data_IF_894481307137
#
_entry.id   IF_894481307137
#
_cell.length_a   1.000
_cell.length_b   1.000
_cell.length_c   1.000
_cell.angle_alpha   90.00
_cell.angle_beta   90.00
_cell.angle_gamma   90.00
#
_symmetry.space_group_name_H-M   'P 1'
#
loop_
_entity.id
_entity.type
_entity.pdbx_description
1 polymer ?
#
# COMPACT_ATOMS: atom_id res chain seq x y z
N UNK A 1 7.71 6.59 8.24
CA UNK A 1 7.19 5.34 7.85
C UNK A 1 7.64 4.02 7.25
N UNK A 2 8.44 4.00 6.59
CA UNK A 2 8.96 2.38 6.14
C UNK A 2 9.95 2.01 7.01
N UNK A 3 10.78 2.83 7.54
CA UNK A 3 11.53 2.28 8.73
C UNK A 3 11.32 1.90 9.61
N UNK A 4 10.23 2.53 10.62
CA UNK A 4 9.33 2.03 11.33
C UNK A 4 8.44 0.87 11.52
N UNK A 5 7.64 1.18 10.22
CA UNK A 5 6.61 -0.48 9.35
C UNK A 5 7.65 -1.54 9.29
N UNK A 6 9.08 -1.47 8.92
CA UNK A 6 9.98 -2.61 8.74
C UNK A 6 10.28 -3.03 10.11
N UNK A 7 10.62 -2.67 11.36
CA UNK A 7 10.87 -2.76 12.29
C UNK A 7 9.95 -3.32 13.19
N UNK A 8 8.13 -2.99 13.00
CA UNK A 8 7.51 -3.48 13.74
C UNK A 8 7.16 -2.39 14.10
N UNK A 9 7.51 -0.97 14.34
CA UNK A 9 6.94 -0.05 15.06
C UNK A 9 5.75 1.00 14.47
N UNK A 10 4.59 -0.20 14.77
CA UNK A 10 3.33 0.39 13.89
C UNK A 10 2.92 1.62 14.29
N UNK A 11 2.66 2.35 15.57
CA UNK A 11 2.08 3.42 16.22
C UNK A 11 3.68 4.79 15.08
N UNK A 12 4.37 4.75 15.53
CA UNK A 12 5.05 5.74 14.32
C UNK A 12 5.35 5.57 12.98
N UNK A 13 4.75 4.11 12.54
CA UNK A 13 4.02 3.89 11.00
C UNK A 13 3.20 4.64 10.79
N UNK A 14 2.34 4.72 11.39
CA UNK A 14 0.67 4.97 11.44
C UNK A 14 0.72 6.49 11.54
N UNK A 15 1.78 6.88 12.41
CA UNK A 15 1.85 8.45 12.75
C UNK A 15 2.34 9.05 11.43
N UNK A 16 3.39 8.91 11.12
CA UNK A 16 4.24 9.64 9.72
C UNK A 16 3.30 9.10 8.61
N UNK A 17 2.41 8.16 8.84
CA UNK A 17 1.79 8.24 7.12
C UNK A 17 0.62 8.82 7.24
N UNK A 18 0.09 9.15 8.36
CA UNK A 18 -1.03 9.89 8.56
C UNK A 18 -0.99 11.27 8.23
N UNK A 19 -0.07 11.39 8.82
CA UNK A 19 0.90 12.65 8.54
C UNK A 19 1.09 13.12 6.79
N UNK A 20 2.04 12.19 5.99
CA UNK A 20 1.93 12.35 4.85
C UNK A 20 0.35 12.43 4.19
N UNK A 21 -0.48 11.89 4.54
CA UNK A 21 -1.84 11.77 4.00
C UNK A 21 -2.51 13.24 4.12
N UNK A 22 -1.92 13.93 4.95
CA UNK A 22 -2.98 15.11 5.95
C UNK A 22 -2.31 16.00 4.73
N UNK A 23 -0.73 16.01 4.72
CA UNK A 23 0.06 17.02 3.84
C UNK A 23 0.52 17.10 2.56
N UNK A 24 -0.77 15.91 2.21
CA UNK A 24 -0.22 15.44 0.40
C UNK A 24 -1.61 16.01 -0.01
N UNK A 25 -2.64 16.06 0.85
CA UNK A 25 -3.82 16.64 0.18
C UNK A 25 -4.36 18.11 0.08
N UNK A 26 -3.79 18.45 -1.44
CA UNK A 26 -4.19 20.07 -2.15
C UNK A 26 -5.72 20.64 -1.65
N UNK A 27 -5.80 21.48 -1.57
CA UNK A 27 -7.21 22.46 -1.50
C UNK A 27 -8.30 22.05 -2.86
N UNK A 28 -7.68 21.82 -4.06
CA UNK A 28 -8.44 20.95 -4.82
C UNK A 28 -8.84 19.72 -4.13
N UNK A 29 -8.61 19.38 -3.88
CA UNK A 29 -8.72 17.32 -3.67
C UNK A 29 -7.81 16.56 -4.01
N UNK A 30 -6.48 17.23 -5.27
CA UNK A 30 -5.45 16.51 -5.65
C UNK A 30 -4.21 16.05 -4.65
N UNK A 31 -3.65 14.63 -4.97
CA UNK A 31 -2.49 14.99 -4.18
C UNK A 31 -1.33 15.59 -5.08
N UNK A 32 -0.56 16.49 -3.93
CA UNK A 32 0.35 16.73 -4.29
C UNK A 32 1.71 15.98 -4.49
N UNK A 33 1.84 14.53 -3.79
CA UNK A 33 3.06 13.53 -4.11
C UNK A 33 2.42 12.67 -3.84
N UNK A 34 1.28 11.97 -5.48
CA UNK A 34 0.66 10.93 -5.65
C UNK A 34 1.37 9.52 -5.20
N UNK A 35 2.52 9.57 -5.66
CA UNK A 35 3.64 8.52 -5.21
C UNK A 35 4.00 7.91 -3.93
N UNK A 36 3.73 9.14 -2.76
CA UNK A 36 4.42 9.25 -1.81
C UNK A 36 3.04 8.98 -0.96
N UNK A 37 1.74 9.25 -1.53
CA UNK A 37 0.81 8.93 -0.92
C UNK A 37 0.03 7.76 -1.19
N UNK A 38 0.61 7.07 -2.33
CA UNK A 38 0.43 5.37 -2.36
C UNK A 38 1.24 4.93 -1.51
N UNK A 39 2.56 5.36 -1.27
CA UNK A 39 3.45 4.47 -0.37
C UNK A 39 2.90 4.43 1.26
N UNK A 40 2.16 5.53 1.67
CA UNK A 40 1.54 5.91 2.70
C UNK A 40 0.58 5.27 3.00
N UNK A 41 -0.58 4.84 2.11
CA UNK A 41 -1.78 3.73 2.14
C UNK A 41 -1.17 2.38 2.36
N UNK A 42 -0.03 1.92 1.21
CA UNK A 42 0.40 0.74 1.67
C UNK A 42 0.47 0.89 3.26
N UNK A 43 1.62 1.36 3.57
CA UNK A 43 2.18 1.46 5.08
C UNK A 43 0.88 1.48 6.05
N UNK A 44 -0.40 2.08 6.00
CA UNK A 44 -1.44 1.93 6.68
C UNK A 44 -2.29 0.74 6.48
N UNK A 45 -2.25 -0.28 5.18
CA UNK A 45 -2.92 -1.53 5.01
C UNK A 45 -1.92 -2.43 5.77
N UNK A 46 -0.59 -2.45 6.04
CA UNK A 46 0.35 -3.32 6.38
C UNK A 46 0.30 -3.30 7.95
N UNK A 47 -0.16 -1.96 8.42
CA UNK A 47 -0.42 -2.14 9.93
C UNK A 47 -1.97 -2.10 10.16
N UNK A 48 -2.93 -1.89 9.61
CA UNK A 48 -4.28 -2.61 9.74
C UNK A 48 -4.38 -3.69 9.56
N UNK A 49 -3.61 -4.77 8.94
CA UNK A 49 -3.60 -6.42 8.41
C UNK A 49 -2.94 -7.04 10.10
N UNK A 50 -1.99 -6.47 10.56
CA UNK A 50 -1.39 -6.94 11.81
C UNK A 50 -2.03 -6.60 12.77
N UNK A 51 -3.26 -5.33 12.61
CA UNK A 51 -3.98 -5.21 13.46
C UNK A 51 -5.53 -5.85 13.80
N UNK A 52 -5.95 -6.98 12.20
CA UNK A 52 -6.90 -7.51 12.64
C UNK A 52 -7.95 -6.88 11.28
N UNK A 53 -7.29 -5.39 11.17
CA UNK A 53 -8.64 -5.00 10.31
C UNK A 53 -8.24 -4.91 8.82
N UNK A 54 -8.76 -6.26 8.16
CA UNK A 54 -8.54 -6.73 6.86
C UNK A 54 -9.41 -5.92 5.85
N UNK A 55 -10.58 -5.78 6.06
CA UNK A 55 -11.18 -4.52 5.00
C UNK A 55 -10.81 -3.43 5.33
N UNK A 56 -10.34 -2.81 5.91
CA UNK A 56 -9.51 -1.08 6.04
C UNK A 56 -8.47 -1.82 4.99
N UNK A 57 -7.30 -2.81 5.36
CA UNK A 57 -5.86 -3.31 4.69
C UNK A 57 -6.43 -2.96 3.36
N UNK A 58 -7.34 -4.38 2.84
CA UNK A 58 -7.60 -3.99 1.38
C UNK A 58 -8.04 -2.74 0.90
N UNK A 59 -9.24 -2.14 1.23
CA UNK A 59 -9.42 -0.46 0.71
C UNK A 59 -8.08 0.00 0.60
N UNK A 60 -7.08 0.37 1.62
CA UNK A 60 -5.96 1.44 1.58
C UNK A 60 -5.08 0.95 0.04
N UNK A 61 -4.70 -0.65 0.39
CA UNK A 61 -3.84 -0.99 -0.48
C UNK A 61 -4.03 -0.81 -1.82
N UNK A 62 -5.66 -1.23 -2.16
CA UNK A 62 -6.40 -1.12 -3.71
C UNK A 62 -6.49 0.59 -4.15
N UNK A 63 -6.63 1.35 -3.16
CA UNK A 63 -6.84 2.55 -3.09
C UNK A 63 -5.29 2.95 -3.73
N UNK A 64 -3.75 2.85 -2.92
CA UNK A 64 -2.91 2.74 -3.53
C UNK A 64 -2.32 2.35 -5.09
N UNK A 65 -2.75 1.20 -5.48
CA UNK A 65 -2.53 0.68 -6.87
C UNK A 65 -2.86 1.05 -8.31
N UNK A 66 -4.37 2.04 -7.36
CA UNK A 66 -5.09 2.59 -8.60
C UNK A 66 -4.74 3.67 -8.90
N UNK A 67 -3.76 4.37 -8.14
CA UNK A 67 -3.49 5.71 -8.48
C UNK A 67 -2.76 6.25 -10.03
N UNK A 68 -3.13 7.64 -10.15
CA UNK A 68 -2.72 7.88 -11.81
C UNK A 68 -1.31 8.01 -11.90
N UNK A 69 -0.45 8.30 -10.98
CA UNK A 69 1.30 8.49 -10.89
C UNK A 69 1.73 7.59 -9.62
N UNK A 70 2.55 6.23 -10.50
CA UNK A 70 3.29 5.07 -8.95
C UNK A 70 4.49 5.07 -9.55
N UNK A 71 5.85 5.06 -8.53
CA UNK A 71 6.95 3.95 -8.93
C UNK A 71 6.40 2.90 -8.24
N UNK A 72 6.31 2.04 -9.65
CA UNK A 72 5.84 0.41 -9.05
C UNK A 72 6.80 -0.01 -8.35
N UNK A 73 7.91 0.00 -8.82
CA UNK A 73 9.31 -0.84 -8.08
C UNK A 73 9.30 -0.49 -6.53
N UNK A 74 8.82 0.97 -6.47
CA UNK A 74 8.51 0.83 -4.54
C UNK A 74 7.89 0.62 -4.00
N UNK A 75 6.39 0.31 -4.83
CA UNK A 75 5.44 0.52 -4.44
C UNK A 75 5.07 -1.30 -4.33
N UNK A 76 5.46 -2.08 -5.16
CA UNK A 76 5.79 -3.44 -4.94
C UNK A 76 6.93 -4.06 -3.69
N UNK A 77 7.77 -3.42 -3.67
CA UNK A 77 8.68 -3.49 -1.95
C UNK A 77 7.19 -3.68 -1.12
N UNK A 78 6.59 -2.60 -0.97
CA UNK A 78 6.17 -2.41 0.31
C UNK A 78 4.36 -3.48 0.14
N UNK A 79 3.83 -3.68 -1.16
CA UNK A 79 3.15 -4.39 -1.24
C UNK A 79 3.43 -5.89 -1.05
N UNK A 80 4.74 -6.20 -1.43
CA UNK A 80 5.15 -7.71 -0.73
C UNK A 80 5.11 -7.85 0.86
N UNK A 81 5.24 -7.03 1.60
CA UNK A 81 4.88 -6.95 2.94
C UNK A 81 3.51 -7.41 3.45
N UNK A 82 2.57 -6.38 2.81
CA UNK A 82 1.33 -6.64 3.02
C UNK A 82 1.03 -7.98 2.64
N UNK A 83 1.34 -8.63 1.84
CA UNK A 83 1.21 -10.35 1.02
C UNK A 83 1.50 -11.14 1.91
N UNK A 84 2.46 -10.60 2.84
CA UNK A 84 3.12 -11.74 3.91
C UNK A 84 2.22 -11.53 5.10
N UNK A 85 1.91 -10.71 5.67
CA UNK A 85 1.08 -10.20 6.50
C UNK A 85 -0.57 -10.88 6.30
N UNK A 86 -1.34 -10.96 4.95
CA UNK A 86 -1.81 -11.27 4.54
C UNK A 86 -2.46 -13.08 4.80
N UNK A 87 -1.30 -13.38 4.27
CA UNK A 87 -0.88 -15.05 3.74
C UNK A 87 -0.91 -15.76 5.31
N UNK A 88 -0.08 -14.66 6.14
CA UNK A 88 0.56 -15.55 7.90
C UNK A 88 -1.17 -15.52 8.92
N UNK A 89 -1.92 -14.32 8.63
CA UNK A 89 -2.92 -13.68 9.62
C UNK A 89 -4.07 -14.72 8.46
N UNK A 90 -4.60 -14.11 7.45
CA UNK A 90 -6.00 -14.73 6.50
C UNK A 90 -5.98 -15.27 5.66
N UNK A 91 -5.46 -16.80 5.83
CA UNK A 91 -5.46 -18.05 5.18
C UNK A 91 -6.41 -18.04 4.70
N UNK A 92 -7.10 -18.29 3.13
CA UNK A 92 -8.30 -18.26 2.74
C UNK A 92 -9.41 -17.88 2.43
N UNK A 93 -9.29 -16.16 2.50
CA UNK A 93 -9.80 -15.42 2.74
C UNK A 93 -10.50 -15.14 1.39
N UNK A 94 -11.39 -14.91 0.76
CA UNK A 94 -11.02 -14.74 -0.84
C UNK A 94 -10.56 -13.14 -0.89
N UNK A 95 -10.58 -11.97 -0.25
CA UNK A 95 -10.72 -10.92 -0.13
C UNK A 95 -8.70 -10.62 0.01
N UNK A 96 -8.10 -11.37 0.09
CA UNK A 96 -6.48 -11.51 0.19
C UNK A 96 -6.38 -11.97 -0.97
N UNK A 97 -7.26 -13.37 -1.53
CA UNK A 97 -6.67 -13.75 -2.88
C UNK A 97 -6.48 -12.40 -3.92
N UNK A 98 -7.76 -12.24 -3.90
CA UNK A 98 -8.46 -11.15 -4.93
C UNK A 98 -7.31 -9.70 -5.03
N UNK A 99 -6.44 -9.53 -3.59
CA UNK A 99 -5.34 -8.65 -3.27
C UNK A 99 -3.93 -9.29 -4.36
N UNK A 100 -3.58 -10.32 -4.19
CA UNK A 100 -2.43 -11.05 -4.71
C UNK A 100 -2.70 -10.69 -6.57
N UNK A 101 -4.01 -11.37 -6.63
CA UNK A 101 -4.10 -10.98 -8.49
C UNK A 101 -4.13 -9.51 -8.84
N UNK A 102 -4.63 -8.42 -8.23
CA UNK A 102 -4.75 -6.99 -8.35
C UNK A 102 -2.91 -6.57 -8.57
N UNK A 103 -2.13 -7.41 -7.42
CA UNK A 103 -0.24 -6.74 -7.73
C UNK A 103 -0.29 -7.85 -8.81
N UNK A 104 -0.31 -9.09 -9.29
CA UNK A 104 0.24 -9.56 -10.04
C UNK A 104 0.09 -9.06 -11.80
N UNK A 105 -1.13 -8.47 -11.88
CA UNK A 105 -1.49 -7.45 -12.89
C UNK A 105 -0.77 -6.27 -12.81
N UNK A 106 -0.76 -5.66 -11.95
CA UNK A 106 0.39 -4.20 -11.81
C UNK A 106 1.64 -5.07 -12.25
N UNK A 107 2.16 -5.99 -11.77
CA UNK A 107 3.05 -6.62 -11.58
C UNK A 107 3.94 -6.98 -13.54
N UNK A 108 2.70 -7.85 -13.92
CA UNK A 108 3.09 -7.57 -15.52
C UNK A 108 3.40 -6.93 -16.20
N UNK A 109 1.97 -5.68 -15.83
CA UNK A 109 2.18 -4.33 -16.63
C UNK A 109 3.17 -3.26 -16.35
N UNK A 110 4.26 -3.34 -15.64
CA UNK A 110 5.34 -3.47 -15.48
C UNK A 110 6.73 -3.13 -16.30
N UNK A 111 6.33 -5.31 -16.31
CA UNK A 111 7.35 -5.59 -16.88
C UNK A 111 7.17 -5.60 -19.07
N UNK A 112 5.94 -5.21 -19.10
CA UNK A 112 5.40 -5.05 -20.42
C UNK A 112 5.84 -3.55 -20.70
N UNK A 113 5.82 -2.83 -19.86
CA UNK A 113 5.89 -1.55 -20.49
C UNK A 113 7.44 -1.07 -20.97
N UNK A 114 7.71 -0.21 -22.17
CA UNK A 114 8.63 0.12 -23.41
C UNK A 114 9.59 0.73 -22.11
N UNK A 115 10.54 0.68 -21.94
CA UNK A 115 11.70 1.67 -21.48
C UNK A 115 11.96 3.06 -22.38
N UNK A 116 10.99 3.69 -21.77
CA UNK A 116 11.07 5.01 -22.87
C UNK A 116 12.66 5.94 -22.17
#
# INVERSE_FOLDING_TARGET
MDCARVVGDNVLAVEHANEVMRIGKMADGSERWPMRTAEARITLAVVAARAGNLDEAINDATAALNGDRQCVPSLLMAARELDRELNERYPHVTIADEWQDSVAVVQRAAVEAPAD
#
